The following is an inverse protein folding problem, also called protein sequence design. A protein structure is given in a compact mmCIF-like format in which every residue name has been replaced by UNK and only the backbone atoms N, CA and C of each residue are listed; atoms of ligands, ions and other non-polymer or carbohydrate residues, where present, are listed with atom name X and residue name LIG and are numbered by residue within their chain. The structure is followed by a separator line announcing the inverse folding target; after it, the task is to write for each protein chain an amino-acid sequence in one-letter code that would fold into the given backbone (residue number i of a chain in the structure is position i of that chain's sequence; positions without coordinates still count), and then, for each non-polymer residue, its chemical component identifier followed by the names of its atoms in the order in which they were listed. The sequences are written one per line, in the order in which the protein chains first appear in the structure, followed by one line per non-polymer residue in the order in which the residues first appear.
data_IF_418517649230
#
_entry.id   IF_418517649230
#
_cell.length_a   1.000
_cell.length_b   1.000
_cell.length_c   1.000
_cell.angle_alpha   90.00
_cell.angle_beta   90.00
_cell.angle_gamma   90.00
#
_symmetry.space_group_name_H-M   'P 1'
#
loop_
_entity.id
_entity.type
_entity.pdbx_description
1 polymer ?
#
# COMPACT_ATOMS: atom_id res chain seq x y z
N UNK A 1 20.71 1.63 29.08
CA UNK A 1 20.22 0.50 29.55
C UNK A 1 21.02 -0.19 28.58
N UNK A 2 21.22 -1.90 28.72
CA UNK A 2 22.02 -2.39 28.12
C UNK A 2 21.32 -2.38 26.52
N UNK A 3 21.52 -2.59 25.89
CA UNK A 3 20.95 -2.81 24.40
C UNK A 3 20.29 -4.21 24.19
N UNK A 4 19.25 -3.84 23.57
CA UNK A 4 18.15 -4.72 23.21
C UNK A 4 18.56 -5.73 22.12
N UNK A 5 18.54 -7.05 21.99
CA UNK A 5 18.97 -7.62 20.62
C UNK A 5 17.96 -8.81 19.86
N UNK A 6 17.65 -8.43 18.77
CA UNK A 6 16.42 -8.76 17.81
C UNK A 6 17.54 -9.75 17.45
N UNK A 7 16.95 -11.24 17.27
CA UNK A 7 17.83 -12.36 16.64
C UNK A 7 16.93 -12.16 15.78
N UNK A 8 18.25 -13.04 15.00
CA UNK A 8 17.25 -13.55 13.24
C UNK A 8 17.98 -15.09 12.94
N UNK A 9 17.42 -15.61 12.17
CA UNK A 9 18.12 -16.94 10.97
C UNK A 9 17.73 -16.66 10.17
N UNK A 10 18.68 -17.04 9.16
CA UNK A 10 19.18 -16.73 7.68
C UNK A 10 18.43 -18.12 7.02
N UNK A 11 18.15 -19.04 5.79
CA UNK A 11 17.78 -19.60 5.03
C UNK A 11 19.42 -20.58 4.72
N UNK A 12 20.49 -20.19 5.29
CA UNK A 12 21.74 -21.40 5.46
C UNK A 12 21.70 -22.17 6.86
N UNK A 13 21.25 -21.16 7.93
CA UNK A 13 20.69 -21.38 9.25
C UNK A 13 21.62 -21.22 9.69
N UNK A 14 22.09 -20.21 9.28
CA UNK A 14 23.11 -18.79 10.18
C UNK A 14 22.42 -18.15 10.90
N UNK A 15 22.37 -17.99 12.67
CA UNK A 15 22.12 -17.60 13.36
C UNK A 15 22.86 -15.70 13.63
N UNK A 16 22.11 -14.79 13.92
CA UNK A 16 22.82 -13.21 14.46
C UNK A 16 22.01 -12.89 15.11
N UNK A 17 22.44 -11.29 15.34
CA UNK A 17 21.19 -10.47 16.51
C UNK A 17 21.90 -9.34 15.58
N UNK A 18 20.54 -8.30 15.68
CA UNK A 18 20.82 -6.92 15.62
C UNK A 18 20.86 -6.38 16.86
N UNK A 19 21.72 -5.50 17.70
CA UNK A 19 21.83 -4.77 18.35
C UNK A 19 21.20 -3.51 18.46
N UNK A 20 19.77 -2.78 18.98
CA UNK A 20 19.17 -2.27 19.17
C UNK A 20 19.04 -1.44 20.48
N UNK A 21 19.43 -0.03 20.50
CA UNK A 21 19.22 1.09 21.86
C UNK A 21 18.23 0.43 22.16
N UNK A 22 17.67 0.77 23.64
CA UNK A 22 16.26 0.47 24.16
C UNK A 22 15.56 1.47 23.64
N UNK A 23 15.73 2.74 23.65
CA UNK A 23 15.83 4.47 23.17
C UNK A 23 15.04 4.67 21.93
N UNK A 24 15.52 3.79 20.92
CA UNK A 24 16.11 4.32 19.54
C UNK A 24 14.29 4.23 19.23
N UNK A 25 14.47 4.86 17.87
CA UNK A 25 13.18 5.55 17.43
C UNK A 25 12.85 4.35 15.77
N UNK A 26 13.77 3.60 15.77
CA UNK A 26 14.48 3.01 14.20
C UNK A 26 14.68 1.89 14.50
N UNK A 27 14.55 0.58 14.04
CA UNK A 27 14.64 -0.48 14.29
C UNK A 27 15.14 -1.39 12.23
N UNK A 28 16.13 -1.63 11.83
CA UNK A 28 16.55 -1.96 10.71
C UNK A 28 17.06 -3.03 10.88
N UNK A 29 16.66 -3.92 9.99
CA UNK A 29 16.66 -5.69 10.00
C UNK A 29 16.18 -6.29 8.78
N UNK A 30 16.47 -5.09 7.25
CA UNK A 30 16.61 -4.95 5.94
C UNK A 30 17.94 -5.94 5.32
N UNK A 31 17.61 -6.50 3.87
CA UNK A 31 18.46 -7.22 3.07
C UNK A 31 19.53 -8.18 3.80
N UNK A 32 19.12 -8.46 5.15
CA UNK A 32 19.94 -9.36 5.52
C UNK A 32 19.69 -10.88 4.99
N UNK A 33 18.78 -11.27 4.34
CA UNK A 33 18.71 -12.49 4.06
C UNK A 33 17.54 -13.23 5.01
N UNK A 34 17.15 -12.89 6.73
CA UNK A 34 16.39 -13.41 7.44
C UNK A 34 15.07 -14.10 6.60
N UNK A 35 14.99 -15.13 7.34
CA UNK A 35 13.79 -16.63 7.03
C UNK A 35 12.92 -16.12 8.45
N UNK A 36 13.45 -15.76 9.46
CA UNK A 36 12.86 -15.74 10.91
C UNK A 36 13.62 -14.69 12.07
N UNK A 37 12.56 -13.73 12.33
CA UNK A 37 13.21 -12.82 13.35
C UNK A 37 12.30 -12.97 14.60
N UNK A 38 12.70 -12.92 15.49
CA UNK A 38 12.07 -12.73 16.62
C UNK A 38 12.35 -11.40 17.35
N UNK A 39 10.94 -10.53 16.94
CA UNK A 39 10.48 -9.35 17.62
C UNK A 39 10.31 -9.16 19.01
N UNK A 40 10.12 -10.29 19.65
CA UNK A 40 9.80 -10.04 21.06
C UNK A 40 10.64 -9.33 22.10
N UNK A 41 11.45 -8.93 21.72
CA UNK A 41 12.78 -8.03 22.47
C UNK A 41 11.93 -6.36 22.54
N UNK A 42 11.10 -6.13 21.01
CA UNK A 42 10.97 -4.98 20.82
C UNK A 42 9.34 -4.52 22.00
N UNK A 43 9.08 -5.03 22.72
CA UNK A 43 8.09 -5.00 23.77
C UNK A 43 8.84 -3.74 24.74
N UNK A 44 9.72 -3.65 24.68
CA UNK A 44 10.23 -2.82 25.73
C UNK A 44 10.91 -1.36 25.25
N UNK A 45 10.27 -1.43 23.59
CA UNK A 45 10.83 0.04 22.53
C UNK A 45 9.37 0.78 22.94
N UNK A 46 9.15 1.29 23.66
CA UNK A 46 7.91 2.05 23.78
C UNK A 46 8.26 3.19 22.61
N UNK A 47 9.47 3.42 22.38
CA UNK A 47 9.73 5.08 21.72
C UNK A 47 9.58 4.66 19.78
N UNK A 48 9.52 3.02 19.70
CA UNK A 48 9.51 2.91 18.33
C UNK A 48 8.78 3.50 17.24
N UNK A 49 9.34 3.92 16.01
CA UNK A 49 8.41 5.17 15.11
C UNK A 49 9.17 3.84 13.76
N UNK A 50 9.74 3.41 13.32
CA UNK A 50 10.06 2.96 12.51
C UNK A 50 10.59 1.24 12.62
N UNK A 51 9.99 0.44 12.19
CA UNK A 51 10.21 -0.66 11.85
C UNK A 51 10.76 -1.42 10.25
N UNK A 52 11.86 -1.42 10.07
CA UNK A 52 11.94 -2.66 8.56
C UNK A 52 12.34 -3.76 8.62
N UNK A 53 12.20 -4.14 8.27
CA UNK A 53 12.17 -5.90 7.62
C UNK A 53 11.85 -6.01 5.88
N UNK A 54 12.38 -5.01 5.62
CA UNK A 54 12.11 -5.16 3.93
C UNK A 54 13.23 -6.14 3.36
N UNK A 55 12.94 -6.32 2.21
CA UNK A 55 14.38 -7.08 1.42
C UNK A 55 15.11 -8.29 2.25
N UNK A 56 14.27 -9.61 2.46
CA UNK A 56 14.52 -10.44 3.24
C UNK A 56 13.75 -11.94 2.82
N UNK A 57 13.84 -12.80 3.15
CA UNK A 57 13.20 -14.27 2.82
C UNK A 57 12.38 -14.68 3.85
N UNK A 58 11.32 -13.66 4.53
CA UNK A 58 10.40 -14.37 5.47
C UNK A 58 9.24 -14.74 5.18
N UNK A 59 8.88 -15.91 5.21
CA UNK A 59 7.47 -16.61 4.73
C UNK A 59 6.69 -16.39 6.11
N UNK A 60 7.08 -16.17 6.49
CA UNK A 60 6.10 -15.59 7.91
C UNK A 60 6.45 -14.61 9.21
N UNK A 61 5.74 -13.77 9.95
CA UNK A 61 6.29 -12.93 11.25
C UNK A 61 5.10 -13.14 12.04
N UNK A 62 5.52 -12.67 13.19
CA UNK A 62 4.45 -12.48 14.56
C UNK A 62 4.96 -11.05 14.82
N UNK A 63 3.95 -10.41 14.28
CA UNK A 63 3.94 -8.77 14.69
C UNK A 63 3.27 -8.59 16.09
N UNK A 64 2.70 -9.84 17.17
CA UNK A 64 2.39 -9.72 18.42
C UNK A 64 3.25 -8.44 19.11
N UNK A 65 4.36 -8.74 18.92
CA UNK A 65 5.48 -7.13 20.11
C UNK A 65 4.74 -6.36 19.37
N UNK A 66 4.43 -5.38 18.14
CA UNK A 66 4.33 -4.54 17.69
C UNK A 66 2.75 -3.54 18.46
N UNK A 67 1.89 -4.60 19.16
CA UNK A 67 0.68 -4.24 19.83
C UNK A 67 1.42 -2.90 20.77
N UNK A 68 2.50 -3.18 21.14
CA UNK A 68 3.22 -2.47 22.94
C UNK A 68 3.77 -1.07 21.87
N UNK A 69 3.73 -0.64 20.51
CA UNK A 69 4.80 -0.01 19.84
C UNK A 69 4.04 1.06 19.75
N UNK A 70 3.15 1.65 20.12
CA UNK A 70 2.13 2.32 19.79
C UNK A 70 2.32 3.66 19.34
N UNK A 71 3.88 4.28 18.94
CA UNK A 71 4.50 5.24 18.53
C UNK A 71 5.25 4.83 16.55
N UNK A 72 4.76 3.85 16.42
CA UNK A 72 4.78 3.38 14.98
C UNK A 72 3.69 4.25 14.13
N UNK A 73 5.24 4.01 13.48
CA UNK A 73 4.72 5.39 12.50
C UNK A 73 5.18 4.52 10.93
N UNK A 74 6.14 3.43 10.49
CA UNK A 74 6.62 3.34 9.46
C UNK A 74 6.57 1.72 9.64
N UNK A 75 6.05 0.49 9.12
CA UNK A 75 5.88 -0.52 8.92
C UNK A 75 6.19 -1.05 7.54
N UNK A 76 7.64 -1.72 7.00
CA UNK A 76 8.12 -1.62 5.98
C UNK A 76 8.50 -3.94 5.87
N UNK A 77 7.85 -4.35 5.64
CA UNK A 77 7.31 -5.56 5.23
C UNK A 77 8.04 -6.30 3.80
N UNK A 78 7.92 -5.18 2.79
CA UNK A 78 7.96 -5.34 1.22
C UNK A 78 8.93 -6.13 1.01
N UNK A 79 9.27 -7.22 -0.17
CA UNK A 79 10.57 -7.85 -0.52
C UNK A 79 10.72 -8.67 0.14
N UNK A 80 9.79 -9.99 0.60
CA UNK A 80 9.20 -10.76 1.43
C UNK A 80 8.71 -12.02 0.82
N UNK A 81 8.27 -12.89 1.29
CA UNK A 81 7.88 -14.29 0.50
C UNK A 81 6.27 -14.48 1.64
N UNK A 82 6.01 -13.56 2.06
CA UNK A 82 4.58 -14.03 3.20
C UNK A 82 3.66 -14.11 2.04
N UNK A 83 2.64 -15.33 2.80
CA UNK A 83 1.46 -15.94 1.93
C UNK A 83 0.32 -14.99 2.93
N UNK A 84 0.17 -14.75 4.04
CA UNK A 84 -0.78 -14.27 4.99
C UNK A 84 0.36 -13.39 5.69
N UNK A 85 -0.60 -12.44 6.56
CA UNK A 85 0.33 -11.42 7.69
C UNK A 85 -1.48 -11.41 8.25
N UNK A 86 -1.02 -11.36 9.56
CA UNK A 86 -1.44 -10.63 10.27
C UNK A 86 -1.42 -9.58 11.12
N UNK A 87 -2.40 -8.30 10.46
CA UNK A 87 -2.16 -7.04 11.20
C UNK A 87 -3.44 -6.82 12.65
N UNK A 88 -3.56 -7.59 13.11
CA UNK A 88 -4.25 -7.50 14.28
C UNK A 88 -3.71 -6.54 15.24
N UNK A 89 -2.46 -6.67 15.60
CA UNK A 89 -1.33 -6.41 16.59
C UNK A 89 -1.00 -4.55 16.00
N UNK A 90 -0.95 -4.06 14.76
CA UNK A 90 -0.72 -2.80 14.51
C UNK A 90 -2.19 -1.96 14.68
N UNK A 91 -3.14 -2.63 14.82
CA UNK A 91 -4.82 -1.97 15.32
C UNK A 91 -4.33 -1.08 16.60
N UNK A 92 -3.12 -1.00 17.48
CA UNK A 92 -2.55 -0.10 18.90
C UNK A 92 -2.35 0.97 18.00
N UNK A 93 -1.40 0.25 16.35
CA UNK A 93 -0.69 2.01 16.31
C UNK A 93 -1.12 3.04 15.35
N UNK A 94 -1.66 3.65 16.33
CA UNK A 94 -2.69 4.91 15.57
C UNK A 94 -1.96 5.77 15.00
N UNK A 95 -0.53 5.81 14.71
CA UNK A 95 0.09 6.66 14.03
C UNK A 95 0.43 6.28 13.16
N UNK A 96 0.54 4.98 12.76
CA UNK A 96 1.14 4.33 11.50
C UNK A 96 0.49 5.29 10.49
N UNK A 97 1.55 5.98 9.83
CA UNK A 97 1.71 6.34 8.64
C UNK A 97 1.91 6.12 7.11
N UNK A 98 2.67 4.68 7.13
CA UNK A 98 3.49 3.97 6.03
C UNK A 98 3.49 2.76 6.36
N UNK A 99 2.56 1.71 5.54
CA UNK A 99 2.39 0.83 5.51
C UNK A 99 2.98 0.13 4.04
N UNK A 100 4.03 -0.68 4.25
CA UNK A 100 4.95 -1.33 2.64
C UNK A 100 4.58 -2.87 2.74
N UNK A 101 4.03 -3.50 2.10
CA UNK A 101 3.89 -4.97 1.90
C UNK A 101 4.32 -5.58 0.31
N UNK A 102 5.17 -4.78 -0.22
CA UNK A 102 5.00 -4.96 -1.63
C UNK A 102 6.03 -6.53 -1.96
N UNK A 103 5.93 -6.92 -3.43
CA UNK A 103 6.36 -7.78 -3.54
C UNK A 103 6.84 -9.42 -2.39
N UNK A 104 5.41 -9.47 -1.57
CA UNK A 104 5.40 -10.71 -0.91
C UNK A 104 4.15 -11.70 -1.61
N UNK A 105 3.81 -12.57 -1.35
CA UNK A 105 2.86 -13.66 -1.86
C UNK A 105 1.55 -13.89 -1.17
N UNK A 106 1.01 -12.60 -0.88
CA UNK A 106 -0.58 -12.18 -0.33
C UNK A 106 -1.42 -12.98 -1.25
N UNK A 107 -2.25 -13.61 -0.80
CA UNK A 107 -3.75 -14.03 -1.38
C UNK A 107 -4.92 -12.78 -0.62
N UNK A 108 -4.48 -12.67 0.27
CA UNK A 108 -5.46 -12.23 1.41
C UNK A 108 -4.66 -11.42 2.51
N UNK A 109 -5.94 -10.25 2.45
CA UNK A 109 -4.99 -8.97 3.60
C UNK A 109 -6.26 -8.89 3.99
N UNK A 110 -6.40 -8.73 5.41
CA UNK A 110 -7.21 -7.94 6.05
C UNK A 110 -6.95 -6.78 6.58
N UNK A 111 -7.75 -5.60 6.64
CA UNK A 111 -7.44 -4.10 6.45
C UNK A 111 -8.08 -3.37 7.83
N UNK A 112 -8.92 -4.60 8.38
CA UNK A 112 -10.03 -4.19 9.29
C UNK A 112 -9.01 -3.38 10.71
N UNK A 113 -7.81 -3.87 11.33
CA UNK A 113 -6.93 -3.21 11.83
C UNK A 113 -6.64 -1.93 11.71
N UNK A 114 -6.51 -1.51 10.41
CA UNK A 114 -5.73 -0.20 10.09
C UNK A 114 -7.03 1.30 10.04
N UNK A 115 -8.41 0.59 10.43
CA UNK A 115 -9.77 1.17 10.32
C UNK A 115 -9.34 2.36 11.28
N UNK A 116 -8.25 2.41 12.41
CA UNK A 116 -7.96 3.29 13.64
C UNK A 116 -6.81 4.32 12.86
N UNK A 117 -6.16 3.66 11.75
CA UNK A 117 -5.21 4.28 11.20
C UNK A 117 -5.04 5.80 10.69
N UNK A 118 -5.40 6.81 11.90
CA UNK A 118 -6.03 7.88 10.47
C UNK A 118 -5.02 8.58 10.10
N UNK A 119 -3.89 8.60 10.29
CA UNK A 119 -2.37 8.78 10.19
C UNK A 119 -1.56 8.12 8.63
N UNK A 120 -2.59 7.65 8.31
CA UNK A 120 -2.20 6.35 7.17
C UNK A 120 -1.87 7.16 5.82
N UNK A 121 -0.69 7.69 5.37
CA UNK A 121 -0.44 8.73 4.33
C UNK A 121 0.06 7.87 2.89
N UNK A 122 0.27 6.33 3.26
CA UNK A 122 0.93 5.66 2.16
C UNK A 122 0.61 4.51 3.07
N UNK A 123 0.14 3.49 1.46
CA UNK A 123 -0.02 1.69 1.39
C UNK A 123 0.26 1.02 0.50
N UNK A 124 1.37 0.36 0.27
CA UNK A 124 1.80 -0.18 -0.83
C UNK A 124 0.89 -1.72 -0.32
N UNK A 125 0.69 -2.59 -1.29
CA UNK A 125 0.54 -3.83 -1.43
C UNK A 125 0.97 -4.47 -2.53
N UNK A 126 1.78 -3.77 -3.86
CA UNK A 126 2.42 -4.58 -4.96
C UNK A 126 2.61 -5.43 -5.03
N UNK A 127 2.60 -5.87 -6.46
CA UNK A 127 3.40 -7.46 -6.56
C UNK A 127 2.88 -8.27 -5.37
N UNK A 128 2.05 -8.41 -5.66
CA UNK A 128 0.82 -9.75 -4.49
C UNK A 128 0.49 -10.62 -5.32
N UNK A 129 -0.16 -11.72 -4.57
CA UNK A 129 -1.23 -12.11 -5.61
C UNK A 129 -2.55 -12.02 -5.18
N UNK A 130 -3.17 -11.28 -4.57
CA UNK A 130 -4.38 -10.45 -4.10
C UNK A 130 -5.39 -10.60 -5.17
N UNK A 131 -6.89 -11.47 -5.35
CA UNK A 131 -7.71 -11.46 -6.09
C UNK A 131 -8.90 -10.88 -6.16
N UNK A 132 -9.21 -10.17 -4.55
CA UNK A 132 -10.35 -9.41 -3.81
C UNK A 132 -9.20 -8.86 -2.83
N UNK A 133 -9.99 -7.41 -2.77
CA UNK A 133 -9.30 -6.64 -1.32
C UNK A 133 -10.72 -5.71 -1.18
N UNK A 134 -10.46 -6.12 0.44
CA UNK A 134 -11.78 -4.97 1.25
C UNK A 134 -11.23 -3.68 1.59
N UNK A 135 -11.46 -2.46 1.12
CA UNK A 135 -11.21 -0.86 0.96
C UNK A 135 -11.89 -0.37 2.22
N UNK A 136 -13.12 -0.94 2.89
CA UNK A 136 -13.73 -0.21 3.80
C UNK A 136 -13.25 0.09 5.29
N UNK A 137 -12.11 -0.46 6.05
CA UNK A 137 -11.59 0.06 6.73
C UNK A 137 -10.79 1.18 6.28
N UNK A 138 -10.25 1.59 5.40
CA UNK A 138 -9.81 2.49 4.74
C UNK A 138 -10.29 4.14 4.57
N UNK A 139 -11.75 4.04 4.59
CA UNK A 139 -12.03 5.15 4.81
C UNK A 139 -12.26 5.80 6.16
N UNK A 140 -11.59 5.60 7.24
CA UNK A 140 -11.09 6.77 8.47
C UNK A 140 -9.80 6.85 7.62
N UNK A 141 -8.93 6.39 7.04
CA UNK A 141 -7.40 7.12 6.78
C UNK A 141 -7.48 7.90 5.61
N UNK A 142 -8.41 9.30 6.62
CA UNK A 142 -8.06 10.71 5.08
C UNK A 142 -6.99 11.48 5.37
N UNK A 143 -5.67 10.92 5.52
CA UNK A 143 -4.46 11.36 5.33
C UNK A 143 -3.89 10.99 4.42
N UNK A 144 -4.61 9.54 3.84
CA UNK A 144 -3.83 9.10 2.57
C UNK A 144 -3.75 9.19 1.54
N UNK A 145 -2.51 9.47 0.91
CA UNK A 145 -1.98 10.09 -0.06
C UNK A 145 -1.67 9.31 -1.47
N UNK A 146 -1.07 7.86 -1.21
CA UNK A 146 -0.62 6.88 -2.11
C UNK A 146 -1.13 5.49 -1.71
N UNK A 147 -1.84 5.09 -2.44
CA UNK A 147 -2.07 3.56 -2.64
C UNK A 147 -1.57 3.27 -4.09
N UNK A 148 -0.78 1.85 -3.77
CA UNK A 148 -0.31 1.23 -4.95
C UNK A 148 -0.88 -0.18 -4.21
N UNK A 149 -1.57 -0.79 -5.76
CA UNK A 149 -2.01 -2.17 -5.66
C UNK A 149 -1.70 -2.81 -7.10
N UNK A 150 -0.32 -2.26 -7.61
CA UNK A 150 0.32 -2.58 -8.93
C UNK A 150 0.48 -3.90 -8.84
N UNK A 151 0.34 -4.84 -10.08
CA UNK A 151 0.88 -6.57 -10.11
C UNK A 151 -0.12 -7.15 -9.20
N UNK A 152 -1.02 -7.58 -9.11
CA UNK A 152 -1.96 -8.03 -7.88
C UNK A 152 -3.09 -8.93 -9.43
N UNK A 153 -3.71 -9.96 -9.05
CA UNK A 153 -4.70 -10.42 -9.70
C UNK A 153 -6.18 -9.90 -9.34
N UNK A 154 -6.61 -8.85 -9.09
CA UNK A 154 -7.55 -7.79 -9.14
C UNK A 154 -8.63 -8.27 -9.73
N UNK A 155 -9.75 -8.47 -10.12
CA UNK A 155 -10.77 -8.79 -10.87
C UNK A 155 -11.96 -7.79 -10.58
N UNK A 156 -12.13 -7.09 -9.21
CA UNK A 156 -12.80 -5.38 -9.25
C UNK A 156 -12.31 -5.11 -7.99
N UNK A 157 -12.23 -3.89 -7.47
CA UNK A 157 -12.33 -3.41 -6.81
C UNK A 157 -13.52 -2.59 -6.72
N UNK A 158 -14.05 -2.05 -5.13
CA UNK A 158 -14.80 -1.17 -4.88
C UNK A 158 -14.04 0.01 -4.09
N UNK A 159 -13.71 1.38 -4.60
CA UNK A 159 -13.43 2.24 -4.37
C UNK A 159 -14.09 3.26 -3.35
N UNK A 160 -15.35 3.04 -3.31
CA UNK A 160 -16.12 3.78 -2.33
C UNK A 160 -15.74 4.47 -1.01
N UNK A 161 -14.94 3.51 -0.70
CA UNK A 161 -14.21 4.09 0.41
C UNK A 161 -13.04 5.21 0.34
N UNK A 162 -12.62 5.29 -0.68
CA UNK A 162 -11.84 5.96 -1.08
C UNK A 162 -11.93 7.49 -1.38
N UNK A 163 -13.74 7.92 -1.41
CA UNK A 163 -13.92 9.19 -1.19
C UNK A 163 -14.21 9.80 -0.14
N UNK A 164 -13.59 9.33 1.33
CA UNK A 164 -13.28 10.07 2.14
C UNK A 164 -11.69 10.77 2.04
N UNK A 165 -11.05 9.78 1.30
CA UNK A 165 -9.30 10.12 1.09
C UNK A 165 -9.08 11.50 0.53
N UNK A 166 -9.71 12.97 1.10
CA UNK A 166 -9.21 14.10 -0.24
C UNK A 166 -7.71 14.40 -0.65
N UNK A 167 -7.15 13.66 0.32
CA UNK A 167 -5.54 14.14 0.27
C UNK A 167 -4.98 13.13 -0.73
N UNK A 168 -6.02 12.25 -1.22
CA UNK A 168 -5.36 11.14 -2.47
C UNK A 168 -4.47 12.19 -3.24
N UNK A 169 -3.01 11.15 -4.13
CA UNK A 169 -2.28 12.38 -4.62
C UNK A 169 -2.28 11.10 -5.72
N UNK A 170 -1.65 9.79 -5.26
CA UNK A 170 -1.46 8.78 -6.44
C UNK A 170 -2.16 7.27 -6.25
N UNK A 171 -2.82 6.92 -7.14
CA UNK A 171 -3.38 5.80 -7.59
C UNK A 171 -3.10 4.88 -8.32
N UNK A 172 -2.18 3.62 -7.94
CA UNK A 172 -2.22 2.65 -9.38
C UNK A 172 -2.57 1.37 -9.14
N UNK A 173 -3.42 0.77 -10.40
CA UNK A 173 -3.96 -0.24 -10.14
C UNK A 173 -3.78 -1.12 -10.86
N UNK A 174 -2.81 -0.81 -11.60
CA UNK A 174 -2.04 -1.26 -12.98
C UNK A 174 -1.40 -2.69 -13.00
N UNK A 175 -1.45 -3.40 -13.94
CA UNK A 175 -0.93 -4.92 -13.97
C UNK A 175 -1.96 -5.88 -12.89
N UNK A 176 -3.24 -5.60 -13.04
CA UNK A 176 -4.26 -6.59 -12.65
C UNK A 176 -5.33 -7.16 -13.42
N UNK A 177 -6.43 -7.77 -13.21
CA UNK A 177 -7.72 -8.61 -14.32
C UNK A 177 -8.48 -7.81 -14.16
N UNK A 178 -8.74 -5.98 -14.09
CA UNK A 178 -10.05 -5.73 -13.67
C UNK A 178 -10.98 -5.38 -15.28
N UNK A 179 -11.64 -5.42 -15.13
CA UNK A 179 -12.46 -5.34 -16.27
C UNK A 179 -13.66 -4.34 -16.71
N UNK A 180 -14.07 -3.95 -15.15
CA UNK A 180 -14.41 -2.20 -15.22
C UNK A 180 -13.72 -1.62 -13.57
N UNK A 181 -14.43 -0.21 -13.66
CA UNK A 181 -13.39 0.04 -12.34
C UNK A 181 -14.44 1.74 -12.01
N UNK A 182 -15.20 1.79 -11.20
CA UNK A 182 -15.86 2.92 -11.09
C UNK A 182 -14.98 3.83 -10.41
N UNK A 183 -15.02 5.53 -11.22
CA UNK A 183 -13.70 6.57 -10.41
C UNK A 183 -14.84 7.49 -9.79
N UNK A 184 -16.00 7.14 -9.94
CA UNK A 184 -16.69 8.50 -9.06
C UNK A 184 -16.72 8.85 -7.68
N UNK A 185 -15.63 7.50 -6.61
CA UNK A 185 -14.97 7.94 -5.84
C UNK A 185 -13.89 9.06 -5.72
N UNK A 186 -13.13 8.94 -6.78
CA UNK A 186 -12.13 9.90 -7.23
C UNK A 186 -12.33 11.02 -7.48
N UNK A 187 -13.75 11.72 -7.39
CA UNK A 187 -14.47 12.87 -7.79
C UNK A 187 -13.79 13.98 -6.57
N UNK A 188 -13.90 13.53 -5.27
CA UNK A 188 -13.71 14.23 -4.26
C UNK A 188 -11.87 14.61 -3.87
N UNK A 189 -11.41 13.48 -4.73
CA UNK A 189 -9.76 13.59 -4.76
C UNK A 189 -9.17 14.71 -5.30
N UNK A 190 -9.22 16.16 -4.67
CA UNK A 190 -8.72 17.46 -5.84
C UNK A 190 -7.50 17.05 -6.27
N UNK A 191 -6.31 16.46 -4.83
CA UNK A 191 -5.51 16.13 -4.95
C UNK A 191 -4.55 15.69 -6.16
N UNK A 192 -5.48 14.59 -6.68
CA UNK A 192 -4.68 13.52 -7.26
C UNK A 192 -4.25 14.02 -8.80
N UNK A 193 -2.99 13.67 -8.53
CA UNK A 193 -2.20 13.97 -9.71
C UNK A 193 -2.06 12.11 -10.40
N UNK A 194 -1.95 11.23 -10.08
CA UNK A 194 -1.61 10.42 -10.96
C UNK A 194 -2.59 9.16 -10.91
N UNK A 195 -2.85 8.87 -12.26
CA UNK A 195 -3.85 7.46 -11.71
C UNK A 195 -3.39 6.41 -13.05
N UNK A 196 -3.14 5.26 -12.85
CA UNK A 196 -2.56 4.27 -13.66
C UNK A 196 -3.14 3.01 -13.41
N UNK A 197 -3.84 2.76 -14.49
CA UNK A 197 -4.73 1.62 -14.82
C UNK A 197 -4.30 1.00 -15.96
N UNK A 198 -3.04 1.00 -16.35
CA UNK A 198 -2.46 0.25 -17.68
C UNK A 198 -2.58 -1.40 -17.26
N UNK A 199 -2.29 -2.12 -18.38
CA UNK A 199 -2.23 -3.64 -18.16
C UNK A 199 -3.47 -4.33 -17.48
N UNK A 200 -4.88 -3.77 -17.59
CA UNK A 200 -5.81 -4.56 -17.18
C UNK A 200 -6.41 -5.05 -18.54
N UNK A 201 -7.82 -5.47 -18.07
CA UNK A 201 -8.82 -5.75 -18.83
C UNK A 201 -10.24 -4.63 -19.49
N UNK A 202 -9.67 -3.37 -19.12
CA UNK A 202 -11.19 -2.39 -19.09
C UNK A 202 -11.25 -2.69 -20.64
N UNK A 203 -12.48 -2.50 -20.91
CA UNK A 203 -12.85 -2.35 -22.05
C UNK A 203 -13.81 -0.33 -22.12
N UNK A 204 -14.59 -0.12 -21.11
CA UNK A 204 -15.19 1.13 -21.13
C UNK A 204 -14.28 1.97 -20.14
N UNK A 205 -14.59 3.29 -19.99
CA UNK A 205 -14.35 3.98 -18.53
C UNK A 205 -15.14 5.15 -18.58
N UNK A 206 -15.59 5.29 -17.47
CA UNK A 206 -16.32 7.01 -17.48
C UNK A 206 -15.55 7.90 -17.00
N UNK A 207 -14.89 9.02 -17.76
CA UNK A 207 -14.11 9.90 -17.20
C UNK A 207 -14.60 11.01 -16.18
N UNK A 208 -15.81 11.57 -16.48
CA UNK A 208 -16.57 12.35 -15.97
C UNK A 208 -16.20 12.84 -14.42
N UNK A 209 -15.84 11.66 -13.82
CA UNK A 209 -15.73 11.77 -12.04
C UNK A 209 -14.50 12.56 -12.22
N UNK A 210 -13.39 12.78 -12.94
CA UNK A 210 -11.70 13.29 -13.62
C UNK A 210 -11.95 14.75 -13.59
N UNK A 211 -12.99 15.02 -13.55
CA UNK A 211 -13.28 16.20 -13.93
C UNK A 211 -12.51 17.58 -13.39
N UNK A 212 -12.97 17.05 -11.80
CA UNK A 212 -12.96 17.74 -10.38
C UNK A 212 -11.45 17.67 -9.89
N UNK A 213 -10.38 16.60 -10.44
CA UNK A 213 -9.37 16.58 -10.30
C UNK A 213 -8.27 17.30 -10.82
N UNK A 214 -8.29 18.53 -10.73
CA UNK A 214 -7.45 20.00 -11.69
C UNK A 214 -5.82 19.49 -11.03
N UNK A 215 -5.13 19.05 -10.28
CA UNK A 215 -4.01 18.41 -10.51
C UNK A 215 -3.34 17.17 -11.01
N UNK A 216 -4.73 16.51 -12.17
CA UNK A 216 -4.56 15.43 -12.42
C UNK A 216 -3.38 15.86 -13.60
N UNK A 217 -2.54 14.96 -13.92
CA UNK A 217 -1.49 15.34 -14.57
C UNK A 217 -1.12 13.91 -15.51
N UNK A 218 -1.49 12.82 -15.03
CA UNK A 218 -1.24 11.85 -15.70
C UNK A 218 -2.41 10.45 -15.48
N UNK A 219 -3.04 10.36 -16.54
CA UNK A 219 -4.15 9.02 -16.59
C UNK A 219 -3.28 7.84 -17.61
N UNK A 220 -2.74 7.11 -17.24
CA UNK A 220 -2.27 5.88 -17.84
C UNK A 220 -3.27 4.91 -17.69
N UNK A 221 -3.60 4.50 -19.46
CA UNK A 221 -4.48 3.51 -19.76
C UNK A 221 -3.98 2.43 -20.92
N UNK A 222 -2.52 2.48 -20.67
CA UNK A 222 -2.29 1.68 -21.62
C UNK A 222 -2.78 0.46 -21.53
N UNK A 223 -2.53 -0.80 -22.59
CA UNK A 223 -2.63 -2.13 -22.48
C UNK A 223 -4.02 -2.79 -21.50
N UNK A 224 -5.00 -1.79 -22.05
CA UNK A 224 -6.06 -2.18 -21.84
C UNK A 224 -6.84 -2.50 -22.99
N UNK A 225 -8.36 -3.16 -23.21
CA UNK A 225 -9.40 -3.36 -24.13
C UNK A 225 -10.19 -2.23 -24.20
N UNK A 226 -10.21 -1.31 -24.55
CA UNK A 226 -10.64 0.18 -24.65
C UNK A 226 -10.72 0.81 -25.73
N UNK A 227 -11.67 0.69 -26.74
CA UNK A 227 -11.76 0.79 -28.00
C UNK A 227 -12.03 2.49 -28.82
N UNK A 228 -13.15 3.14 -27.64
CA UNK A 228 -13.18 4.50 -27.82
C UNK A 228 -13.77 5.12 -26.16
N UNK A 229 -12.79 6.12 -26.44
CA UNK A 229 -12.89 7.25 -24.94
C UNK A 229 -13.08 8.57 -25.15
N UNK A 230 -14.38 8.95 -24.99
CA UNK A 230 -14.84 10.37 -24.67
C UNK A 230 -13.62 11.25 -23.58
N UNK A 231 -13.09 12.00 -24.29
CA UNK A 231 -12.37 12.88 -23.27
C UNK A 231 -12.63 13.89 -23.35
N UNK A 232 -13.81 14.52 -23.58
CA UNK A 232 -14.75 16.11 -23.82
C UNK A 232 -14.34 16.64 -22.36
N UNK A 233 -15.21 15.48 -21.33
CA UNK A 233 -15.20 15.96 -20.05
C UNK A 233 -14.02 16.36 -19.15
N UNK A 234 -12.67 16.20 -20.06
CA UNK A 234 -11.20 16.32 -18.89
C UNK A 234 -10.75 17.67 -19.86
N UNK A 235 -11.53 18.56 -20.83
CA UNK A 235 -10.93 19.58 -21.55
C UNK A 235 -10.31 20.41 -20.69
N UNK A 236 -10.51 20.67 -19.45
CA UNK A 236 -10.36 21.67 -18.83
C UNK A 236 -8.80 21.06 -17.99
N UNK A 237 -8.15 19.97 -18.22
CA UNK A 237 -7.40 19.59 -17.76
C UNK A 237 -6.33 19.76 -18.38
N UNK A 238 -5.58 21.19 -18.46
CA UNK A 238 -4.31 21.87 -19.23
C UNK A 238 -3.25 21.04 -19.64
N UNK A 239 -2.83 20.24 -18.14
CA UNK A 239 -1.66 19.81 -18.33
C UNK A 239 -1.73 17.90 -18.19
N UNK A 240 -3.25 17.89 -18.31
CA UNK A 240 -2.82 15.99 -18.53
C UNK A 240 -2.58 15.48 -19.58
N UNK A 241 -1.90 14.46 -19.01
CA UNK A 241 -1.24 13.61 -20.31
C UNK A 241 -1.85 12.17 -20.06
N UNK A 242 -2.76 11.81 -21.38
CA UNK A 242 -4.03 10.44 -21.15
C UNK A 242 -2.90 9.47 -22.26
N UNK A 243 -2.36 8.35 -21.43
CA UNK A 243 -1.47 7.49 -22.49
C UNK A 243 -2.49 6.15 -22.93
N UNK A 244 -1.95 5.34 -23.25
CA UNK A 244 -3.12 4.40 -24.03
C UNK A 244 -3.92 4.66 -25.73
N UNK A 245 -4.54 6.26 -25.70
CA UNK A 245 -4.91 6.49 -26.61
C UNK A 245 -4.25 7.31 -27.67
N UNK A 246 -4.41 7.45 -28.65
CA UNK A 246 -4.63 8.56 -30.04
C UNK A 246 -5.86 9.19 -29.90
N UNK A 247 -5.54 10.35 -29.66
CA UNK A 247 -6.57 11.53 -29.96
C UNK A 247 -6.84 10.91 -31.51
N UNK A 248 -8.30 10.54 -31.78
CA UNK A 248 -8.47 10.96 -33.21
C UNK A 248 -8.65 11.85 -33.48
N UNK A 249 -8.09 12.51 -34.32
CA UNK A 249 -8.04 14.14 -35.04
C UNK A 249 -9.68 13.97 -35.52
#
# INVERSE_FOLDING_TARGET
MPPIKVSYRKGDGQEGTVAVDADTTAVWIDGIGATWVDLTPLLSCSRLHTLDLSTNALSDIDLAPLASCKNLERLFLGGNKLQSLDLGPVASCTKLAVLELWQNNLQNLDLAPLSQCSALDMFDVSANKLEVIDLAPLAGCTALKTIHFWQNQLTTVDMTPLSACTKLEELDFASNQLRDIDLAPLSSCTMLHTVDLRMNKLTHLDLAPLRLCTRLARLDLRDNAIVNLDVTQLSGLTELRIMGFRKKR
#
